data_IF_528974187469
#
_entry.id   IF_528974187469
#
_cell.length_a   1.000
_cell.length_b   1.000
_cell.length_c   1.000
_cell.angle_alpha   90.00
_cell.angle_beta   90.00
_cell.angle_gamma   90.00
#
_symmetry.space_group_name_H-M   'P 1'
#
loop_
_entity.id
_entity.type
_entity.pdbx_description
1 polymer ?
#
# COMPACT_ATOMS: atom_id res chain seq x y z
N UNK A 1 -11.70 -7.97 0.71
CA UNK A 1 -10.50 -8.25 0.46
C UNK A 1 -9.66 -7.45 0.99
N UNK A 2 -9.47 -6.16 1.71
CA UNK A 2 -8.16 -5.69 2.78
C UNK A 2 -7.97 -7.04 3.99
N UNK A 3 -9.37 -7.41 5.05
CA UNK A 3 -9.42 -7.91 6.08
C UNK A 3 -8.75 -9.38 5.23
N UNK A 4 -8.62 -10.13 4.71
CA UNK A 4 -8.55 -11.31 3.45
C UNK A 4 -6.62 -11.40 3.84
N UNK A 5 -5.79 -10.28 3.14
CA UNK A 5 -4.74 -9.98 2.80
C UNK A 5 -3.96 -9.94 4.66
N UNK A 6 -4.49 -8.98 5.22
CA UNK A 6 -4.07 -8.54 6.24
C UNK A 6 -3.93 -10.20 7.46
N UNK A 7 -5.39 -11.18 7.38
CA UNK A 7 -5.07 -11.82 7.62
C UNK A 7 -4.05 -12.96 7.22
N UNK A 8 -4.14 -12.98 5.72
CA UNK A 8 -2.68 -14.10 5.19
C UNK A 8 -1.71 -13.85 5.92
N UNK A 9 -0.71 -12.33 5.69
CA UNK A 9 -0.01 -12.04 6.14
C UNK A 9 0.72 -11.27 6.99
N UNK A 10 0.18 -11.26 7.91
CA UNK A 10 -0.37 -10.89 9.19
C UNK A 10 0.69 -11.15 10.21
N UNK A 11 1.13 -12.39 10.35
CA UNK A 11 2.30 -12.99 10.57
C UNK A 11 3.64 -12.96 10.16
N UNK A 12 3.78 -12.57 8.95
CA UNK A 12 4.96 -12.96 7.99
C UNK A 12 5.52 -11.66 7.47
N UNK A 13 4.93 -10.37 8.12
CA UNK A 13 5.07 -9.02 7.66
C UNK A 13 5.23 -8.24 9.20
N UNK A 14 6.18 -7.74 9.03
CA UNK A 14 6.36 -6.59 10.07
C UNK A 14 5.30 -5.20 10.28
N UNK A 15 5.20 -3.99 9.27
CA UNK A 15 4.02 -3.31 8.79
C UNK A 15 3.61 -3.39 7.71
N UNK A 16 2.14 -3.24 7.70
CA UNK A 16 1.30 -2.95 6.44
C UNK A 16 1.20 -1.29 6.48
N UNK A 17 1.59 -0.82 5.33
CA UNK A 17 1.72 0.43 4.93
C UNK A 17 0.60 0.51 3.68
N UNK A 18 -0.94 0.82 4.61
CA UNK A 18 -2.02 1.64 3.96
C UNK A 18 -2.23 2.76 3.54
N UNK A 19 -2.41 2.81 2.50
CA UNK A 19 -2.29 4.47 1.71
C UNK A 19 -4.07 4.43 1.23
N UNK A 20 -5.03 5.68 1.61
CA UNK A 20 -5.98 5.51 1.37
C UNK A 20 -6.71 7.09 1.00
N UNK A 21 -6.79 7.33 -0.84
CA UNK A 21 -7.04 8.33 -1.41
C UNK A 21 -8.27 8.62 -1.12
N UNK A 22 -9.17 9.83 -1.20
CA UNK A 22 -10.09 10.54 -1.23
C UNK A 22 -10.87 10.36 -2.56
N UNK A 23 -10.06 10.33 -3.82
CA UNK A 23 -10.16 9.89 -5.21
C UNK A 23 -10.48 8.12 -5.70
N UNK A 24 -11.23 7.87 -6.65
CA UNK A 24 -10.85 7.10 -7.36
C UNK A 24 -9.74 6.74 -8.15
N UNK A 25 -9.47 6.09 -9.57
CA UNK A 25 -8.51 6.09 -9.98
C UNK A 25 -8.76 6.81 -11.42
N UNK A 26 -9.89 6.78 -11.58
CA UNK A 26 -10.50 7.67 -12.63
C UNK A 26 -10.65 9.46 -11.99
N UNK A 27 -10.50 9.74 -10.84
CA UNK A 27 -10.76 11.44 -10.24
C UNK A 27 -11.56 11.55 -9.77
N UNK A 28 -12.82 10.39 -9.94
CA UNK A 28 -14.36 10.91 -8.99
C UNK A 28 -13.92 10.55 -7.57
N UNK A 29 -14.71 11.53 -6.55
CA UNK A 29 -14.71 11.41 -5.42
C UNK A 29 -15.04 10.94 -4.71
N UNK A 30 -14.34 9.90 -3.88
CA UNK A 30 -15.10 8.55 -2.92
C UNK A 30 -15.06 9.31 -1.43
N UNK A 31 -15.07 8.39 -0.89
CA UNK A 31 -15.41 8.21 1.06
C UNK A 31 -14.02 7.36 0.95
N UNK A 32 -13.39 7.89 2.36
CA UNK A 32 -12.49 7.08 3.10
C UNK A 32 -12.96 5.99 3.40
N UNK A 33 -13.19 4.60 3.36
CA UNK A 33 -13.46 3.37 3.34
C UNK A 33 -13.05 2.98 4.57
N UNK A 34 -11.50 3.08 4.76
CA UNK A 34 -10.67 2.64 5.81
C UNK A 34 -10.69 2.94 7.24
N UNK A 35 -10.58 4.49 7.06
CA UNK A 35 -11.33 5.42 8.11
C UNK A 35 -12.52 5.48 8.89
N UNK A 36 -13.52 5.27 7.83
CA UNK A 36 -14.79 4.67 8.50
C UNK A 36 -15.32 3.93 8.96
N UNK A 37 -14.63 2.56 8.34
CA UNK A 37 -14.71 1.04 8.87
C UNK A 37 -13.73 0.84 9.82
N UNK A 38 -12.65 1.86 10.34
CA UNK A 38 -11.57 1.31 10.79
C UNK A 38 -11.56 0.60 12.34
N UNK A 39 -12.65 0.50 12.96
CA UNK A 39 -12.82 -0.30 14.17
C UNK A 39 -12.72 -1.97 13.90
N UNK A 40 -13.38 -2.20 12.29
CA UNK A 40 -13.15 -3.54 11.88
C UNK A 40 -12.15 -4.26 11.77
N UNK A 41 -10.82 -3.45 11.84
CA UNK A 41 -9.53 -3.76 11.60
C UNK A 41 -8.95 -3.98 13.22
N UNK A 42 -9.49 -3.64 14.05
CA UNK A 42 -8.91 -3.85 15.47
C UNK A 42 -7.83 -4.37 15.85
N UNK A 43 -8.41 -5.54 15.44
CA UNK A 43 -7.04 -6.88 16.12
C UNK A 43 -5.87 -6.80 14.97
N UNK A 44 -5.54 -5.77 13.98
CA UNK A 44 -4.47 -5.64 12.93
C UNK A 44 -4.05 -4.60 13.20
N UNK A 45 -4.24 -3.46 14.05
CA UNK A 45 -3.78 -1.57 14.09
C UNK A 45 -2.64 -1.81 14.51
N UNK A 46 -1.92 -2.91 15.49
CA UNK A 46 -0.75 -2.73 16.19
C UNK A 46 0.45 -3.09 15.07
N UNK A 47 -0.14 -3.54 13.85
CA UNK A 47 0.82 -3.94 12.56
C UNK A 47 0.49 -2.67 11.47
N UNK A 48 -0.79 -1.94 11.68
CA UNK A 48 -0.57 -0.77 10.17
C UNK A 48 -0.55 0.25 10.72
N UNK A 49 0.23 0.87 9.85
CA UNK A 49 0.40 2.60 9.65
C UNK A 49 -0.37 3.12 8.38
N UNK A 50 -1.69 3.72 9.02
CA UNK A 50 -2.87 4.41 7.85
C UNK A 50 -2.04 5.54 7.42
N UNK A 51 -2.18 6.26 6.36
CA UNK A 51 -1.95 7.06 5.59
C UNK A 51 -2.99 7.84 4.89
N UNK A 52 -3.65 8.72 4.94
CA UNK A 52 -4.87 9.50 4.47
C UNK A 52 -3.75 10.26 3.33
N UNK A 53 -4.27 10.38 2.25
CA UNK A 53 -3.89 10.96 0.70
C UNK A 53 -4.57 12.06 0.04
N UNK A 54 -4.92 13.00 0.32
CA UNK A 54 -5.51 14.29 -0.58
C UNK A 54 -4.69 14.31 -1.26
N UNK A 55 -5.74 13.89 -2.77
CA UNK A 55 -5.25 14.43 -4.22
C UNK A 55 -6.35 15.11 -4.82
N UNK A 56 -7.17 15.60 -4.38
CA UNK A 56 -8.16 16.56 -5.17
C UNK A 56 -7.50 17.50 -6.01
N UNK A 57 -6.39 17.89 -5.46
CA UNK A 57 -5.78 18.90 -6.69
C UNK A 57 -4.46 18.62 -7.49
N UNK A 58 -4.02 17.07 -7.57
CA UNK A 58 -3.02 16.58 -7.78
C UNK A 58 -3.73 15.63 -8.71
N UNK A 59 -5.19 15.28 -9.01
CA UNK A 59 -5.15 14.04 -10.18
C UNK A 59 -5.80 14.93 -11.48
N UNK A 60 -5.32 14.88 -12.49
CA UNK A 60 -6.01 15.47 -13.48
C UNK A 60 -6.79 14.35 -14.45
N UNK A 61 -7.85 14.68 -14.12
CA UNK A 61 -9.61 13.71 -14.37
C UNK A 61 -9.25 13.94 -16.48
N UNK A 62 -8.09 14.77 -17.05
CA UNK A 62 -8.34 14.20 -18.35
C UNK A 62 -6.96 13.22 -19.17
N UNK A 63 -6.25 13.18 -17.80
CA UNK A 63 -5.08 11.75 -18.50
C UNK A 63 -5.81 10.49 -18.14
N UNK A 64 -5.01 9.70 -18.63
CA UNK A 64 -4.86 8.52 -18.42
C UNK A 64 -4.78 7.51 -17.32
N UNK A 65 -6.14 7.06 -16.79
CA UNK A 65 -6.01 5.56 -15.37
C UNK A 65 -4.45 5.70 -14.81
N UNK A 66 -3.61 4.67 -16.39
CA UNK A 66 -2.51 4.35 -15.92
C UNK A 66 -1.39 5.22 -15.17
N UNK A 67 -1.76 6.76 -15.47
CA UNK A 67 -0.84 7.62 -15.38
C UNK A 67 -1.25 8.38 -13.80
N UNK A 68 -2.60 7.75 -13.68
CA UNK A 68 -3.20 8.40 -12.05
C UNK A 68 -2.89 7.27 -11.05
N UNK A 69 -2.73 5.88 -11.84
CA UNK A 69 -2.43 5.25 -10.75
C UNK A 69 -0.94 4.90 -10.45
N UNK A 70 0.28 5.28 -11.58
CA UNK A 70 1.55 5.86 -10.84
C UNK A 70 1.69 6.72 -9.75
N UNK A 71 0.64 7.84 -10.17
CA UNK A 71 1.10 9.05 -9.51
C UNK A 71 0.29 8.34 -8.09
N UNK A 72 -0.32 8.24 -7.80
CA UNK A 72 -1.38 7.44 -6.71
C UNK A 72 0.03 6.29 -5.84
N UNK A 73 0.45 5.69 -6.31
CA UNK A 73 1.04 4.65 -6.01
C UNK A 73 2.62 5.37 -5.72
N UNK A 74 3.19 5.98 -6.10
CA UNK A 74 4.33 6.83 -6.03
C UNK A 74 4.43 8.14 -4.79
N UNK A 75 2.95 8.90 -4.74
CA UNK A 75 2.96 9.34 -3.81
C UNK A 75 2.43 8.86 -2.70
N UNK A 76 1.60 7.79 -2.48
CA UNK A 76 1.06 6.98 -1.15
C UNK A 76 2.55 6.31 -0.81
N UNK A 77 3.62 5.89 -1.41
CA UNK A 77 5.00 5.72 -0.49
C UNK A 77 5.57 6.40 -0.33
N UNK A 78 5.51 7.85 -0.87
CA UNK A 78 6.16 9.29 -0.64
C UNK A 78 5.67 9.23 0.64
N UNK A 79 4.48 9.08 1.17
CA UNK A 79 3.68 9.70 1.98
C UNK A 79 3.88 9.02 3.23
N UNK A 80 3.88 7.55 3.57
CA UNK A 80 4.03 6.46 4.18
C UNK A 80 5.59 6.25 4.63
N UNK A 81 6.18 6.69 3.57
CA UNK A 81 8.01 6.06 4.31
C UNK A 81 9.05 8.01 3.74
N UNK A 82 7.94 8.86 4.64
CA UNK A 82 8.77 10.19 4.37
C UNK A 82 10.65 10.28 5.12
N UNK A 83 11.29 10.31 4.20
CA UNK A 83 12.79 10.28 4.48
C UNK A 83 13.43 9.22 5.24
N UNK A 84 12.59 7.75 4.81
CA UNK A 84 12.96 6.62 5.39
C UNK A 84 14.61 6.16 4.83
N UNK A 85 15.87 6.33 5.75
CA UNK A 85 16.76 6.12 5.91
C UNK A 85 17.27 4.71 6.37
N UNK A 86 16.23 3.69 6.22
CA UNK A 86 16.13 2.20 6.75
C UNK A 86 16.49 0.74 5.04
N UNK A 87 16.58 0.32 5.67
CA UNK A 87 17.02 -0.87 4.46
C UNK A 87 15.43 -1.85 5.10
N UNK A 88 15.07 -2.02 4.17
CA UNK A 88 13.83 -2.42 3.82
C UNK A 88 13.33 -3.24 2.62
N UNK A 89 12.60 -4.39 2.24
CA UNK A 89 12.05 -4.52 1.47
C UNK A 89 10.97 -4.37 1.29
N UNK A 90 10.29 -3.20 0.47
CA UNK A 90 8.44 -3.04 0.16
C UNK A 90 8.25 -4.19 -0.65
N UNK A 91 6.86 -4.56 -0.42
CA UNK A 91 6.45 -5.52 -1.72
C UNK A 91 5.17 -4.66 -1.99
N UNK A 92 4.87 -4.13 -2.42
CA UNK A 92 3.82 -3.63 -3.70
C UNK A 92 2.90 -4.62 -4.89
N UNK A 93 1.82 -4.37 -4.31
CA UNK A 93 0.54 -5.61 -5.23
C UNK A 93 -0.51 -4.82 -5.22
N UNK A 94 -1.62 -4.99 -6.31
CA UNK A 94 -3.16 -4.83 -5.79
C UNK A 94 -3.77 -5.49 -5.20
N UNK A 95 -4.85 -5.19 -4.66
CA UNK A 95 -5.64 -5.34 -2.92
C UNK A 95 -5.77 -7.09 -3.08
N UNK A 96 -6.22 -7.36 -4.11
CA UNK A 96 -6.96 -8.69 -4.48
C UNK A 96 -5.30 -9.83 -5.17
N UNK A 97 -4.27 -9.43 -5.08
CA UNK A 97 -3.04 -10.05 -5.51
C UNK A 97 -2.29 -10.71 -4.65
N UNK A 98 -2.77 -11.04 -3.40
CA UNK A 98 -2.14 -11.60 -2.79
C UNK A 98 -1.37 -12.59 -2.56
N UNK A 99 0.24 -12.27 -1.92
CA UNK A 99 1.46 -13.13 -2.05
C UNK A 99 0.93 -14.63 -0.91
N UNK A 100 1.43 -15.69 -1.18
CA UNK A 100 1.64 -16.73 -0.26
C UNK A 100 2.43 -16.49 0.05
N UNK A 101 2.13 -16.77 2.07
CA UNK A 101 3.11 -16.28 3.00
C UNK A 101 4.33 -17.19 2.72
N UNK A 102 4.60 -18.46 1.83
CA UNK A 102 6.25 -19.11 1.93
C UNK A 102 6.57 -18.52 0.88
N UNK A 103 6.31 -17.26 -0.31
CA UNK A 103 7.55 -16.58 -0.55
C UNK A 103 7.48 -15.24 -0.12
N UNK A 104 6.98 -14.86 0.96
CA UNK A 104 7.39 -13.85 1.96
C UNK A 104 8.55 -13.91 2.95
N UNK A 105 8.15 -15.35 2.87
CA UNK A 105 9.32 -15.93 3.90
C UNK A 105 10.77 -16.34 3.62
N UNK A 106 10.69 -16.57 1.79
CA UNK A 106 11.60 -17.44 1.02
C UNK A 106 12.30 -15.69 0.69
N UNK A 107 11.53 -14.70 0.25
CA UNK A 107 12.28 -13.15 0.11
C UNK A 107 12.75 -12.83 1.36
N UNK A 108 12.63 -12.96 2.57
CA UNK A 108 12.91 -12.47 4.07
C UNK A 108 14.25 -13.13 4.05
N UNK A 109 14.53 -14.12 4.16
CA UNK A 109 15.59 -15.35 3.84
C UNK A 109 17.02 -14.90 2.87
N UNK A 110 16.30 -13.99 1.62
CA UNK A 110 17.57 -14.25 0.81
C UNK A 110 18.18 -13.05 1.05
N UNK A 111 19.71 -12.98 0.71
CA UNK A 111 20.44 -11.67 0.44
C UNK A 111 19.72 -10.70 -0.96
N UNK A 112 19.34 -10.06 -0.75
CA UNK A 112 18.46 -9.22 -2.17
C UNK A 112 19.67 -8.34 -2.03
N UNK A 113 20.71 -7.78 -3.33
CA UNK A 113 21.31 -6.26 -3.69
C UNK A 113 20.70 -5.13 -3.41
N UNK A 114 20.86 -4.56 -2.30
CA UNK A 114 19.87 -2.95 -2.15
C UNK A 114 20.65 -2.05 -3.00
N UNK A 115 19.55 -1.17 -3.82
CA UNK A 115 18.13 -1.71 -4.17
C UNK A 115 17.78 -2.62 -4.89
N UNK A 116 16.93 -2.71 -4.87
CA UNK A 116 16.23 -4.50 -5.75
C UNK A 116 14.63 -3.60 -6.14
N UNK A 117 14.41 -3.28 -7.27
CA UNK A 117 13.16 -3.09 -8.11
C UNK A 117 12.80 -3.75 -8.97
N UNK A 118 12.06 -5.04 -8.70
CA UNK A 118 11.49 -5.33 -10.07
C UNK A 118 10.32 -4.33 -10.52
N UNK A 119 10.71 -4.34 -12.18
CA UNK A 119 9.90 -3.58 -13.28
C UNK A 119 8.83 -4.41 -13.42
N UNK A 120 7.65 -3.86 -13.30
CA UNK A 120 6.57 -3.77 -13.95
C UNK A 120 6.37 -2.76 -15.04
#
# INVERSE_FOLDING_TARGET
>A
MLEIRLYELYDYVTLFLIVESNLTLSGKPKPLYLKENWSRFARYHNKIRRVEMDLMNSINKTIDAWYNERTMRNEGIRLALPNSKKDFLLLTSDLDEIPKFRFIQALASCQLPTPFQSLE
#
